data_IF_270225864219
#
_entry.id   IF_270225864219
#
_cell.length_a   1.000
_cell.length_b   1.000
_cell.length_c   1.000
_cell.angle_alpha   90.00
_cell.angle_beta   90.00
_cell.angle_gamma   90.00
#
_symmetry.space_group_name_H-M   'P 1'
#
loop_
_entity.id
_entity.type
_entity.pdbx_description
1 polymer ?
#
# COMPACT_ATOMS: atom_id res chain seq x y z
N UNK A 1 -15.14 -5.59 -2.09
CA UNK A 1 -14.82 -7.03 -1.98
C UNK A 1 -13.17 -7.64 -2.71
N UNK A 2 -13.52 -7.24 -4.07
CA UNK A 2 -12.33 -7.87 -5.41
C UNK A 2 -11.24 -7.32 -5.00
N UNK A 3 -11.21 -5.98 -4.73
CA UNK A 3 -10.13 -5.71 -4.37
C UNK A 3 -8.77 -6.16 -3.24
N UNK A 4 -9.94 -6.42 -1.87
CA UNK A 4 -9.05 -7.32 -0.91
C UNK A 4 -8.82 -8.52 -1.50
N UNK A 5 -9.69 -9.42 -2.16
CA UNK A 5 -9.52 -10.53 -2.26
C UNK A 5 -8.14 -10.90 -3.53
N UNK A 6 -8.03 -9.70 -4.48
CA UNK A 6 -7.04 -9.47 -5.01
C UNK A 6 -5.38 -9.03 -4.67
N UNK A 7 -5.41 -8.45 -3.69
CA UNK A 7 -4.45 -8.65 -2.61
C UNK A 7 -3.99 -9.24 -2.16
N UNK A 8 -5.01 -10.02 -1.26
CA UNK A 8 -4.64 -11.39 -0.63
C UNK A 8 -3.91 -12.22 -1.69
N UNK A 9 -4.93 -12.82 -2.90
CA UNK A 9 -4.20 -13.44 -3.71
C UNK A 9 -2.51 -12.72 -4.01
N UNK A 10 -2.47 -11.59 -4.81
CA UNK A 10 -1.30 -11.40 -5.21
C UNK A 10 -0.27 -11.73 -3.80
N UNK A 11 -0.64 -11.13 -2.66
CA UNK A 11 0.41 -10.63 -1.34
C UNK A 11 1.31 -12.63 -1.60
N UNK A 12 0.38 -13.42 -1.82
CA UNK A 12 0.59 -15.10 -1.56
C UNK A 12 1.54 -15.61 -2.95
N UNK A 13 1.54 -14.96 -4.14
CA UNK A 13 1.53 -15.40 -5.49
C UNK A 13 3.59 -14.51 -5.46
N UNK A 14 3.52 -13.61 -5.07
CA UNK A 14 4.22 -12.66 -5.08
C UNK A 14 4.71 -11.90 -3.67
N UNK A 15 5.25 -12.92 -2.88
CA UNK A 15 6.45 -11.80 -1.75
C UNK A 15 6.81 -10.57 -1.82
N UNK A 16 6.20 -9.90 -1.04
CA UNK A 16 6.11 -8.23 -0.62
C UNK A 16 5.73 -7.65 -2.00
N UNK A 17 6.04 -7.60 -2.82
CA UNK A 17 4.91 -6.81 -4.01
C UNK A 17 3.47 -7.24 -4.70
N UNK A 18 3.09 -8.34 -4.23
CA UNK A 18 1.93 -9.13 -4.18
C UNK A 18 0.47 -8.06 -3.79
N UNK A 19 0.23 -7.85 -2.82
CA UNK A 19 0.02 -6.74 -1.81
C UNK A 19 -0.22 -5.51 -2.85
N UNK A 20 0.66 -4.51 -3.00
CA UNK A 20 0.11 -3.53 -3.89
C UNK A 20 -0.09 -3.82 -5.21
N UNK A 21 0.49 -4.73 -6.02
CA UNK A 21 0.15 -5.15 -7.16
C UNK A 21 -1.36 -5.73 -7.24
N UNK A 22 -1.63 -6.44 -6.60
CA UNK A 22 -3.12 -7.01 -6.35
C UNK A 22 -4.17 -6.54 -5.96
N UNK A 23 -3.50 -5.22 -4.90
CA UNK A 23 -4.95 -4.36 -4.58
C UNK A 23 -4.53 -3.26 -5.45
N UNK A 24 -3.64 -2.56 -6.52
CA UNK A 24 -4.00 -1.92 -7.82
C UNK A 24 -4.73 -2.53 -8.57
N UNK A 25 -4.70 -3.87 -8.97
CA UNK A 25 -4.98 -4.23 -10.16
C UNK A 25 -6.42 -4.65 -9.34
N UNK A 26 -6.84 -4.73 -8.52
CA UNK A 26 -8.11 -5.21 -8.26
C UNK A 26 -9.15 -3.45 -8.10
N UNK A 27 -8.12 -2.38 -7.76
CA UNK A 27 -9.04 -1.00 -7.86
C UNK A 27 -9.35 -0.94 -9.44
N UNK A 28 -8.47 -1.01 -10.48
CA UNK A 28 -8.33 -0.74 -11.30
C UNK A 28 -9.71 -1.77 -12.09
N UNK A 29 -9.71 -2.97 -11.96
CA UNK A 29 -10.73 -4.15 -12.65
C UNK A 29 -11.92 -3.61 -11.94
N UNK A 30 -12.06 -3.24 -10.67
CA UNK A 30 -13.30 -3.05 -9.85
C UNK A 30 -13.92 -2.26 -10.17
N UNK A 31 -13.05 -0.56 -10.50
CA UNK A 31 -13.51 0.84 -10.89
C UNK A 31 -13.76 -0.05 -12.56
N UNK A 32 -13.22 -0.21 -13.62
CA UNK A 32 -13.44 -0.07 -14.79
C UNK A 32 -14.60 -1.23 -15.13
N UNK A 33 -15.27 -2.09 -14.77
CA UNK A 33 -15.68 -3.21 -14.64
C UNK A 33 -17.23 -2.27 -14.07
N UNK A 34 -16.60 -1.37 -13.29
CA UNK A 34 -18.11 0.01 -12.37
C UNK A 34 -19.08 0.82 -13.66
N UNK A 35 -17.82 1.57 -14.43
CA UNK A 35 -17.87 2.75 -15.05
C UNK A 35 -17.51 2.10 -16.23
N UNK A 36 -16.58 1.24 -16.69
CA UNK A 36 -16.82 1.23 -18.00
C UNK A 36 -15.37 1.92 -18.48
N UNK A 37 -15.21 3.46 -17.50
CA UNK A 37 -14.25 4.08 -18.55
C UNK A 37 -12.80 3.88 -17.24
N UNK A 38 -11.51 3.42 -18.50
CA UNK A 38 -10.49 2.73 -17.84
C UNK A 38 -9.35 4.68 -17.24
N UNK A 39 -9.84 5.46 -18.00
CA UNK A 39 -9.22 6.94 -16.69
C UNK A 39 -9.68 7.22 -15.48
N UNK A 40 -11.23 6.82 -15.51
CA UNK A 40 -11.57 7.20 -13.75
C UNK A 40 -11.07 6.00 -13.16
N UNK A 41 -10.62 4.59 -13.49
CA UNK A 41 -10.02 3.57 -12.79
C UNK A 41 -9.06 3.84 -12.16
N UNK A 42 -7.62 4.22 -13.56
CA UNK A 42 -6.71 4.89 -13.08
C UNK A 42 -6.50 5.64 -12.56
N UNK A 43 -6.92 6.76 -12.24
CA UNK A 43 -7.11 8.02 -11.02
C UNK A 43 -7.67 7.22 -9.63
N UNK A 44 -8.54 6.62 -9.80
CA UNK A 44 -8.91 6.03 -8.58
C UNK A 44 -8.12 4.94 -7.73
N UNK A 45 -7.29 4.47 -8.62
CA UNK A 45 -5.69 3.22 -8.52
C UNK A 45 -4.61 4.19 -8.50
N UNK A 46 -4.53 5.25 -8.63
CA UNK A 46 -3.40 5.90 -8.41
C UNK A 46 -3.37 6.92 -6.80
N UNK A 47 -4.74 6.83 -6.40
CA UNK A 47 -4.98 7.58 -5.27
C UNK A 47 -5.26 6.75 -4.28
N UNK A 48 -5.28 5.20 -4.33
CA UNK A 48 -5.10 4.25 -3.46
C UNK A 48 -3.60 3.94 -3.01
N UNK A 49 -2.75 3.65 -3.91
CA UNK A 49 -1.40 3.73 -4.67
C UNK A 49 -0.82 4.77 -3.40
N UNK A 50 -1.48 6.01 -3.51
CA UNK A 50 -0.80 6.96 -2.71
C UNK A 50 -0.97 7.52 -1.59
N UNK A 51 -2.09 6.35 -1.12
CA UNK A 51 -2.78 7.01 -0.04
C UNK A 51 -1.72 5.35 1.41
N UNK A 52 -1.13 4.47 0.19
CA UNK A 52 -0.61 3.52 0.94
C UNK A 52 0.60 3.90 1.19
N UNK A 53 1.11 4.99 -0.16
CA UNK A 53 2.80 5.62 -0.20
C UNK A 53 2.27 6.29 1.26
N UNK A 54 1.77 6.89 1.34
CA UNK A 54 2.11 7.98 2.76
C UNK A 54 1.94 7.23 4.35
N UNK A 55 0.91 5.99 4.35
CA UNK A 55 0.95 5.24 5.40
C UNK A 55 2.51 4.29 5.66
N UNK A 56 2.60 4.06 4.39
CA UNK A 56 4.80 3.56 4.78
C UNK A 56 5.47 4.27 4.82
N UNK A 57 5.38 6.05 4.35
CA UNK A 57 6.02 6.81 4.73
C UNK A 57 6.15 7.20 6.70
N UNK A 58 4.78 7.08 6.93
CA UNK A 58 4.44 7.18 7.93
C UNK A 58 5.34 5.94 9.11
N UNK A 59 4.81 4.66 8.99
CA UNK A 59 5.36 3.73 9.40
C UNK A 59 7.15 3.88 9.32
N UNK A 60 7.55 4.23 8.45
CA UNK A 60 9.04 4.62 8.40
C UNK A 60 9.59 5.36 9.65
N UNK A 61 9.12 6.52 9.20
CA UNK A 61 9.34 8.10 10.24
C UNK A 61 8.77 7.17 12.05
N UNK A 62 8.03 6.52 12.16
CA UNK A 62 7.78 5.93 13.69
C UNK A 62 9.17 5.23 13.51
N UNK A 63 9.37 3.77 12.81
CA UNK A 63 10.14 3.05 13.13
C UNK A 63 11.78 3.57 13.44
N UNK A 64 12.06 5.04 12.64
CA UNK A 64 13.40 5.15 12.68
C UNK A 64 12.99 6.56 14.28
N UNK A 65 12.07 6.83 14.42
CA UNK A 65 11.44 7.98 15.64
C UNK A 65 12.12 6.85 16.95
N UNK A 66 11.75 5.54 16.84
CA UNK A 66 11.71 4.43 17.81
C UNK A 66 13.30 4.09 18.17
N UNK A 67 13.86 4.06 17.01
CA UNK A 67 15.48 3.59 16.83
C UNK A 67 16.12 4.32 17.67
N UNK A 68 16.19 5.73 16.83
CA UNK A 68 16.56 6.92 17.33
C UNK A 68 16.11 7.50 18.90
N UNK A 69 15.32 7.04 19.60
CA UNK A 69 14.92 6.79 21.04
C UNK A 69 15.97 5.99 21.93
N UNK A 70 16.30 4.95 21.23
CA UNK A 70 16.74 4.06 21.55
C UNK A 70 18.33 3.94 21.73
N UNK A 71 18.63 4.31 20.42
CA UNK A 71 20.28 4.61 20.69
C UNK A 71 20.23 6.19 21.49
N UNK A 72 19.67 6.92 21.38
CA UNK A 72 19.66 8.09 22.63
C UNK A 72 19.97 7.49 23.93
N UNK A 73 19.16 6.72 24.54
CA UNK A 73 18.96 6.15 25.57
C UNK A 73 20.48 5.53 26.04
N UNK A 74 20.84 4.62 24.74
CA UNK A 74 22.13 3.83 24.79
C UNK A 74 23.74 4.74 24.77
N UNK A 75 23.04 6.18 24.09
CA UNK A 75 24.24 6.68 24.68
C UNK A 75 24.50 7.43 26.10
N UNK A 76 23.45 7.79 26.47
CA UNK A 76 23.36 8.67 27.89
C UNK A 76 23.71 7.90 28.95
N UNK A 77 23.22 6.58 28.75
CA UNK A 77 23.28 5.89 29.96
C UNK A 77 25.07 5.12 29.83
#
# INVERSE_FOLDING_TARGET
WLGLALAVVGFFVVPVIGLPLGGALGVYLGERLRTGDGRAAWRATRATLAGFGLAALAQLGAALAMVLTWVAWVLLE
#
